data_IF_910899137332
#
_entry.id   IF_910899137332
#
_cell.length_a   1.000
_cell.length_b   1.000
_cell.length_c   1.000
_cell.angle_alpha   90.00
_cell.angle_beta   90.00
_cell.angle_gamma   90.00
#
_symmetry.space_group_name_H-M   'P 1'
#
loop_
_entity.id
_entity.type
_entity.pdbx_description
1 polymer ?
#
# COMPACT_ATOMS: atom_id res chain seq x y z
N UNK A 1 16.86 21.44 -20.68
CA UNK A 1 15.57 20.99 -21.22
C UNK A 1 14.65 21.99 -20.52
N UNK A 2 13.23 22.16 -21.56
CA UNK A 2 12.59 22.97 -21.18
C UNK A 2 11.18 21.78 -20.44
N UNK A 3 11.27 21.86 -19.53
CA UNK A 3 9.60 21.12 -18.62
C UNK A 3 8.20 21.35 -18.16
N UNK A 4 7.56 21.66 -18.70
CA UNK A 4 5.56 21.75 -18.52
C UNK A 4 5.79 20.63 -17.08
N UNK A 5 4.32 21.46 -16.32
CA UNK A 5 3.82 20.05 -15.30
C UNK A 5 2.63 19.04 -16.11
N UNK A 6 3.21 17.98 -16.45
CA UNK A 6 2.62 16.98 -17.38
C UNK A 6 3.27 16.38 -18.25
N UNK A 7 4.16 16.67 -18.58
CA UNK A 7 5.34 16.10 -19.33
C UNK A 7 5.97 14.80 -18.91
N UNK A 8 5.99 13.78 -19.99
CA UNK A 8 6.48 12.86 -19.79
C UNK A 8 8.02 12.89 -20.15
N UNK A 9 9.00 12.11 -19.24
CA UNK A 9 10.09 12.06 -19.78
C UNK A 9 10.82 11.14 -19.43
N UNK A 10 11.78 10.54 -20.79
CA UNK A 10 12.66 9.12 -20.39
C UNK A 10 13.48 9.61 -19.68
N UNK A 11 14.31 9.71 -18.69
CA UNK A 11 15.07 9.50 -17.76
C UNK A 11 16.68 8.09 -18.31
N UNK A 12 17.66 8.57 -19.19
CA UNK A 12 18.92 7.93 -19.16
C UNK A 12 19.66 7.64 -18.13
N UNK A 13 19.88 8.67 -17.35
CA UNK A 13 20.60 8.96 -16.70
C UNK A 13 20.55 9.40 -14.90
N UNK A 14 20.42 9.27 -13.98
CA UNK A 14 20.91 9.96 -12.97
C UNK A 14 21.95 10.29 -12.07
N UNK A 15 22.27 11.32 -12.20
CA UNK A 15 23.52 11.85 -11.56
C UNK A 15 23.57 11.52 -9.72
N UNK A 16 24.91 11.54 -8.82
CA UNK A 16 25.09 11.35 -7.81
C UNK A 16 24.47 12.85 -7.22
N UNK A 17 24.25 13.85 -8.18
CA UNK A 17 24.15 15.18 -7.77
C UNK A 17 22.80 15.38 -7.39
N UNK A 18 21.57 14.59 -7.84
CA UNK A 18 20.35 14.82 -8.35
C UNK A 18 20.07 15.49 -9.55
N UNK A 19 21.00 15.15 -10.36
CA UNK A 19 20.69 16.02 -11.86
C UNK A 19 20.22 14.95 -12.75
N UNK A 20 19.05 14.89 -13.23
CA UNK A 20 18.94 13.29 -14.52
C UNK A 20 19.16 14.60 -15.98
N UNK A 21 20.23 13.46 -16.61
CA UNK A 21 19.84 13.37 -17.79
C UNK A 21 18.62 12.71 -18.94
N UNK A 22 17.66 12.96 -19.40
CA UNK A 22 16.53 12.78 -20.09
C UNK A 22 15.70 13.61 -21.64
N UNK A 23 14.84 12.86 -22.07
CA UNK A 23 14.26 13.46 -23.16
C UNK A 23 13.17 13.84 -22.69
N UNK A 24 12.47 14.61 -22.98
CA UNK A 24 11.14 15.02 -23.05
C UNK A 24 10.10 14.61 -23.81
N UNK A 25 9.70 13.91 -23.83
CA UNK A 25 8.68 13.10 -24.92
C UNK A 25 7.73 13.36 -25.77
N UNK A 26 7.07 14.80 -25.28
CA UNK A 26 6.31 15.95 -25.95
C UNK A 26 6.48 16.54 -26.80
N UNK A 27 8.74 17.34 -26.56
CA UNK A 27 9.23 18.22 -27.47
C UNK A 27 10.36 17.22 -28.22
N UNK A 28 10.49 16.26 -27.51
CA UNK A 28 11.73 15.42 -28.52
C UNK A 28 13.06 15.96 -27.92
N UNK A 29 12.89 16.81 -26.93
CA UNK A 29 14.48 17.62 -26.64
C UNK A 29 15.02 16.91 -25.59
N UNK A 30 16.42 16.51 -25.72
CA UNK A 30 17.23 16.07 -24.97
C UNK A 30 17.95 17.10 -23.94
N UNK A 31 18.71 16.86 -22.63
CA UNK A 31 19.29 17.61 -21.87
C UNK A 31 18.77 17.02 -20.39
N UNK A 32 19.61 17.64 -19.61
CA UNK A 32 19.36 17.72 -17.60
C UNK A 32 18.83 18.51 -17.03
N UNK A 33 18.02 18.14 -16.16
CA UNK A 33 17.00 18.66 -15.24
C UNK A 33 17.24 18.19 -13.36
N UNK A 34 16.99 19.26 -12.73
CA UNK A 34 17.08 18.54 -11.58
C UNK A 34 16.05 17.42 -11.24
N UNK A 35 16.35 16.28 -10.44
CA UNK A 35 15.52 15.15 -10.46
C UNK A 35 14.20 15.40 -9.80
N UNK A 36 13.72 16.38 -8.87
CA UNK A 36 13.03 16.98 -8.35
C UNK A 36 11.80 17.50 -9.01
N UNK A 37 12.13 17.89 -10.98
CA UNK A 37 11.30 18.20 -11.52
C UNK A 37 10.17 16.84 -11.92
N UNK A 38 10.66 15.78 -11.83
CA UNK A 38 10.19 14.52 -12.68
C UNK A 38 9.64 13.60 -10.79
N UNK A 39 8.59 13.01 -11.32
CA UNK A 39 8.41 11.73 -10.21
C UNK A 39 8.42 10.18 -11.50
N UNK A 40 8.71 9.30 -10.55
CA UNK A 40 8.84 7.99 -11.41
C UNK A 40 6.99 7.36 -11.63
N UNK A 41 7.14 7.38 -12.74
CA UNK A 41 5.68 6.89 -13.44
C UNK A 41 6.16 5.23 -13.58
N UNK A 42 5.35 4.68 -13.49
CA UNK A 42 5.17 3.24 -14.33
C UNK A 42 4.69 3.12 -15.62
N UNK A 43 5.64 2.60 -17.03
CA UNK A 43 5.26 2.66 -17.67
C UNK A 43 3.94 2.37 -18.29
N UNK A 44 2.65 1.36 -17.45
CA UNK A 44 1.32 1.25 -17.61
C UNK A 44 0.60 2.22 -17.12
N UNK A 45 1.18 3.44 -16.68
CA UNK A 45 0.30 4.38 -16.37
C UNK A 45 -0.16 5.43 -17.96
N UNK A 46 0.47 5.13 -18.81
CA UNK A 46 0.42 5.66 -20.12
C UNK A 46 -1.13 4.93 -20.98
N UNK A 47 -1.07 3.34 -20.56
CA UNK A 47 -1.94 3.07 -21.42
C UNK A 47 -3.24 3.55 -21.58
N UNK A 48 -3.99 4.18 -22.22
CA UNK A 48 -5.59 4.87 -22.02
C UNK A 48 -6.65 3.55 -22.22
N UNK A 49 -6.04 1.97 -21.96
CA UNK A 49 -7.20 1.21 -22.69
C UNK A 49 -6.97 0.16 -21.20
N UNK A 50 -5.98 0.88 -20.38
CA UNK A 50 -5.70 0.40 -18.64
C UNK A 50 -6.43 1.12 -18.14
N UNK A 51 -7.65 0.84 -17.56
CA UNK A 51 -8.72 1.82 -15.97
C UNK A 51 -7.27 2.00 -15.31
N UNK A 52 -6.93 3.76 -15.54
CA UNK A 52 -5.83 3.55 -14.25
C UNK A 52 -6.66 3.21 -13.22
N UNK A 53 -5.68 2.39 -12.79
CA UNK A 53 -6.07 1.34 -11.29
C UNK A 53 -5.22 2.58 -10.19
N UNK A 54 -6.03 3.42 -10.09
CA UNK A 54 -5.60 4.93 -9.25
C UNK A 54 -4.58 4.10 -8.43
N UNK A 55 -3.20 4.18 -7.96
CA UNK A 55 -2.67 3.59 -7.14
C UNK A 55 -2.73 3.64 -5.81
N UNK A 56 -3.62 2.91 -5.19
CA UNK A 56 -4.22 2.84 -3.62
C UNK A 56 -3.18 2.77 -2.71
N UNK A 57 -2.63 4.24 -2.48
CA UNK A 57 -1.40 4.67 -1.98
C UNK A 57 -1.48 5.47 -0.96
N UNK A 58 -1.19 4.99 0.47
CA UNK A 58 -2.07 6.03 1.92
C UNK A 58 -0.31 5.73 2.51
N UNK A 59 -0.34 6.91 2.87
CA UNK A 59 0.59 7.85 4.02
C UNK A 59 0.01 7.44 5.04
N UNK A 60 0.79 5.91 6.12
CA UNK A 60 0.33 6.22 7.72
C UNK A 60 1.45 5.78 8.33
N UNK A 61 0.83 5.56 9.54
CA UNK A 61 2.16 5.40 10.73
C UNK A 61 1.99 4.23 11.30
N UNK A 62 2.68 2.99 10.93
CA UNK A 62 2.54 1.66 11.36
C UNK A 62 3.23 1.51 12.88
N UNK A 63 2.37 0.90 13.72
CA UNK A 63 2.40 1.04 15.14
C UNK A 63 2.68 -0.18 15.51
N UNK A 64 2.32 -1.70 14.90
CA UNK A 64 2.91 -2.79 15.57
C UNK A 64 2.29 -3.67 14.94
N UNK A 65 2.96 -4.97 14.84
CA UNK A 65 2.01 -6.29 14.90
C UNK A 65 1.61 -7.13 16.07
N UNK A 66 0.37 -7.45 16.30
CA UNK A 66 0.34 -8.16 17.65
C UNK A 66 -0.21 -9.93 16.97
N UNK A 67 -0.03 -10.99 17.66
CA UNK A 67 -0.46 -12.28 17.46
C UNK A 67 -2.18 -12.19 18.31
N UNK A 68 -2.88 -12.40 17.19
CA UNK A 68 -4.23 -12.90 17.91
C UNK A 68 -4.97 -14.18 17.25
N UNK A 69 -5.90 -14.85 18.31
CA UNK A 69 -6.64 -15.70 18.07
C UNK A 69 -7.46 -15.96 17.04
N UNK A 70 -8.26 -14.79 16.73
CA UNK A 70 -9.51 -14.68 16.08
C UNK A 70 -8.84 -14.10 14.53
N UNK A 71 -9.34 -14.71 13.37
CA UNK A 71 -8.98 -14.27 12.19
C UNK A 71 -9.57 -12.79 11.62
N UNK A 72 -10.64 -12.62 12.39
CA UNK A 72 -11.76 -11.93 11.78
C UNK A 72 -12.56 -10.87 12.68
N UNK A 73 -13.08 -9.70 12.69
CA UNK A 73 -13.90 -8.87 13.74
C UNK A 73 -13.24 -7.85 14.14
N UNK A 74 -14.02 -6.54 14.21
CA UNK A 74 -13.55 -5.10 14.97
C UNK A 74 -12.95 -5.38 16.06
N UNK A 75 -13.43 -6.35 17.01
CA UNK A 75 -12.97 -6.51 18.35
C UNK A 75 -11.38 -6.66 18.66
N UNK A 76 -11.42 -7.54 17.22
CA UNK A 76 -9.28 -7.79 17.71
C UNK A 76 -8.47 -6.63 17.27
N UNK A 77 -9.30 -5.95 16.32
CA UNK A 77 -8.58 -4.41 15.65
C UNK A 77 -8.40 -3.88 16.80
N UNK A 78 -9.48 -3.49 17.56
CA UNK A 78 -9.74 -2.63 19.04
C UNK A 78 -8.51 -3.26 20.22
N UNK A 79 -8.48 -4.57 20.07
CA UNK A 79 -7.96 -4.71 21.10
C UNK A 79 -6.12 -5.18 20.49
N UNK A 80 -6.04 -5.10 19.50
CA UNK A 80 -4.52 -4.91 18.84
C UNK A 80 -4.31 -3.60 19.26
N UNK A 81 -5.37 -2.86 18.69
CA UNK A 81 -4.92 -1.43 18.85
C UNK A 81 -4.47 -0.70 20.50
N UNK A 82 -5.53 -1.29 21.65
CA UNK A 82 -5.22 -1.27 22.69
C UNK A 82 -3.84 -1.53 23.15
N UNK A 83 -3.41 -2.70 22.63
CA UNK A 83 -2.82 -3.10 23.44
C UNK A 83 -1.24 -2.30 23.24
N UNK A 84 -0.89 -2.21 21.52
CA UNK A 84 0.12 -1.38 21.27
C UNK A 84 -0.28 0.40 22.10
N UNK A 85 -1.46 0.65 21.83
CA UNK A 85 -1.35 1.96 22.66
C UNK A 85 -1.22 2.34 23.99
N UNK A 86 -1.73 1.23 24.82
CA UNK A 86 -1.52 1.00 26.49
C UNK A 86 0.16 0.81 26.43
N UNK A 87 0.49 -0.27 25.91
CA UNK A 87 2.23 -0.23 26.16
C UNK A 87 3.10 1.05 25.68
N UNK A 88 2.91 2.12 24.59
CA UNK A 88 3.38 2.84 24.12
C UNK A 88 2.92 4.44 25.17
N UNK A 89 2.30 4.08 25.85
CA UNK A 89 1.92 5.98 27.11
C UNK A 89 2.05 7.03 26.08
N UNK A 90 1.17 7.47 25.90
CA UNK A 90 1.06 9.00 25.56
C UNK A 90 1.12 8.73 23.81
N UNK A 91 0.43 8.45 22.47
CA UNK A 91 0.21 9.18 21.47
C UNK A 91 1.78 8.26 21.07
N UNK A 92 2.30 6.80 20.48
CA UNK A 92 3.28 6.40 19.64
C UNK A 92 2.98 6.82 18.41
N UNK A 93 4.45 7.78 18.16
CA UNK A 93 4.85 7.87 16.84
C UNK A 93 5.20 6.83 15.49
N UNK A 94 4.19 6.26 15.72
CA UNK A 94 4.31 4.91 14.09
C UNK A 94 5.55 5.29 13.23
N UNK A 95 6.02 4.42 12.75
CA UNK A 95 6.93 4.45 11.32
C UNK A 95 6.21 4.70 10.58
N UNK A 96 6.61 5.93 9.62
CA UNK A 96 6.02 6.50 8.45
C UNK A 96 6.11 5.26 7.41
N UNK A 97 5.20 5.40 6.90
CA UNK A 97 5.44 4.03 5.73
C UNK A 97 4.13 4.69 4.67
N UNK A 98 4.29 3.74 3.44
CA UNK A 98 3.22 4.05 2.39
C UNK A 98 2.72 2.81 2.34
N UNK A 99 1.28 2.52 2.34
CA UNK A 99 0.37 1.54 2.23
C UNK A 99 -0.20 1.26 0.77
N UNK A 100 0.58 0.59 -0.40
CA UNK A 100 -0.21 0.41 -0.98
C UNK A 100 -1.01 -0.83 -1.33
N UNK A 101 -2.53 -0.59 -2.20
CA UNK A 101 -3.37 -1.73 -1.93
C UNK A 101 -3.22 -2.13 -3.19
N UNK A 102 -3.57 -3.46 -4.02
CA UNK A 102 -3.10 -3.67 -5.30
C UNK A 102 -4.25 -4.97 -5.28
N UNK A 103 -4.95 -5.29 -6.38
CA UNK A 103 -5.80 -6.68 -6.57
C UNK A 103 -4.48 -8.07 -6.08
N UNK A 104 -3.21 -8.09 -5.72
CA UNK A 104 -2.60 -9.27 -5.39
C UNK A 104 -2.24 -9.49 -3.86
N UNK A 105 -2.17 -8.12 -3.42
CA UNK A 105 -2.26 -8.00 -1.92
C UNK A 105 -2.06 -6.27 -1.57
N UNK A 106 -1.34 -6.46 -0.40
CA UNK A 106 -0.98 -5.16 0.46
C UNK A 106 0.42 -5.00 0.74
N UNK A 107 1.04 -4.34 0.23
CA UNK A 107 2.25 -3.66 0.32
C UNK A 107 2.87 -2.32 1.15
N UNK A 108 3.74 -2.79 1.83
CA UNK A 108 3.96 -1.78 3.09
C UNK A 108 5.73 -1.35 2.54
N UNK A 109 5.51 -0.18 2.51
CA UNK A 109 7.07 0.42 2.05
C UNK A 109 7.59 1.61 3.23
N UNK A 110 8.53 1.28 3.96
CA UNK A 110 9.34 2.27 4.15
C UNK A 110 9.78 3.46 4.17
N UNK A 111 9.13 4.54 4.90
CA UNK A 111 9.54 6.22 4.45
C UNK A 111 10.54 6.87 5.34
N UNK A 112 11.46 5.99 6.47
CA UNK A 112 12.24 6.46 7.28
C UNK A 112 13.00 7.42 6.49
N UNK A 113 13.23 8.77 6.72
CA UNK A 113 13.79 9.63 6.23
C UNK A 113 15.34 9.41 5.81
N UNK A 114 16.01 9.67 5.41
CA UNK A 114 17.39 9.51 5.04
C UNK A 114 18.11 10.44 6.23
N UNK A 115 17.84 10.64 6.55
CA UNK A 115 18.30 11.57 8.26
C UNK A 115 18.43 10.25 9.37
N UNK A 116 17.64 9.25 9.38
CA UNK A 116 18.24 8.23 10.65
C UNK A 116 18.59 7.28 10.08
N UNK A 117 20.10 7.42 9.35
CA UNK A 117 20.64 6.80 9.20
C UNK A 117 21.92 6.21 10.59
N UNK A 118 21.39 6.42 11.68
CA UNK A 118 22.04 5.99 12.54
C UNK A 118 21.69 4.78 13.05
N UNK A 119 21.02 4.09 12.39
CA UNK A 119 20.66 2.72 12.53
C UNK A 119 20.50 2.24 11.58
N UNK A 120 21.20 0.54 11.05
CA UNK A 120 21.54 -0.06 9.61
C UNK A 120 20.00 -1.05 9.87
N UNK A 121 19.14 -0.38 10.18
CA UNK A 121 17.69 -0.95 9.66
C UNK A 121 17.41 -1.22 8.44
N UNK A 122 17.14 -2.16 7.93
CA UNK A 122 16.42 -2.61 6.28
C UNK A 122 15.41 -1.70 6.29
N UNK A 123 15.30 -0.97 4.71
CA UNK A 123 14.24 -0.83 4.36
C UNK A 123 13.36 -1.78 4.59
N UNK A 124 12.34 -1.63 4.90
CA UNK A 124 10.98 -2.48 5.53
C UNK A 124 10.21 -2.22 4.16
N UNK A 125 10.16 -3.71 3.60
CA UNK A 125 9.13 -3.89 2.04
C UNK A 125 8.55 -4.94 2.92
N UNK A 126 7.59 -5.37 2.93
CA UNK A 126 6.48 -5.99 3.72
C UNK A 126 5.54 -6.14 2.06
N UNK A 127 5.27 -7.39 1.69
CA UNK A 127 4.15 -7.51 0.86
C UNK A 127 3.11 -9.03 1.85
N UNK A 128 1.98 -8.15 1.91
CA UNK A 128 1.22 -9.25 2.12
C UNK A 128 -0.37 -9.85 1.12
N UNK A 129 0.11 -11.17 0.82
CA UNK A 129 -1.05 -11.28 -0.47
C UNK A 129 -2.45 -11.49 0.27
N UNK A 130 -3.67 -10.59 -0.77
CA UNK A 130 -4.52 -11.32 -0.44
C UNK A 130 -5.11 -12.33 0.10
N UNK A 131 -4.51 -13.69 -0.54
CA UNK A 131 -4.99 -14.68 -0.24
C UNK A 131 -5.00 -15.12 1.23
N UNK A 132 -4.12 -14.03 2.28
CA UNK A 132 -3.27 -14.51 3.37
C UNK A 132 -4.26 -13.21 4.63
N UNK A 133 -4.63 -12.13 3.56
CA UNK A 133 -5.29 -11.35 4.52
C UNK A 133 -6.90 -11.25 4.82
N UNK A 134 -7.11 -12.14 6.25
CA UNK A 134 -8.47 -12.34 6.66
C UNK A 134 -9.80 -11.23 6.76
N UNK A 135 -9.46 -10.34 7.24
CA UNK A 135 -9.94 -8.80 7.72
C UNK A 135 -9.14 -7.83 7.62
N UNK A 136 -10.15 -6.89 7.42
CA UNK A 136 -9.56 -5.29 7.36
C UNK A 136 -10.67 -4.12 8.35
N UNK A 137 -10.23 -3.55 9.05
CA UNK A 137 -11.56 -2.13 9.98
C UNK A 137 -10.57 -1.13 9.92
N UNK A 138 -11.45 -0.20 10.61
CA UNK A 138 -11.11 0.87 10.87
C UNK A 138 -11.39 0.92 12.67
N UNK A 139 -10.92 1.56 13.30
CA UNK A 139 -11.55 1.25 15.00
C UNK A 139 -12.80 2.51 14.79
N UNK A 140 -13.52 1.60 15.61
CA UNK A 140 -15.48 2.18 15.72
C UNK A 140 -15.23 3.50 16.29
N UNK A 141 -14.32 3.79 17.52
CA UNK A 141 -14.39 5.35 17.79
C UNK A 141 -13.48 6.19 17.96
N UNK A 142 -12.18 5.64 16.83
CA UNK A 142 -11.01 6.49 16.55
C UNK A 142 -11.13 6.38 15.16
N UNK A 143 -11.73 6.84 13.89
CA UNK A 143 -11.14 6.28 12.93
C UNK A 143 -10.21 6.59 12.45
N UNK A 144 -9.14 6.71 12.90
CA UNK A 144 -7.81 7.13 12.56
C UNK A 144 -6.86 5.79 12.00
N UNK A 145 -7.31 4.90 13.27
CA UNK A 145 -6.89 3.37 13.36
C UNK A 145 -7.25 2.43 12.77
N UNK A 146 -6.12 1.76 11.90
CA UNK A 146 -6.88 0.59 10.45
C UNK A 146 -6.19 -0.29 11.10
N UNK A 147 -6.81 -1.41 11.31
CA UNK A 147 -5.49 -2.91 11.10
C UNK A 147 -6.30 -3.74 10.11
N UNK A 148 -5.20 -4.69 9.37
CA UNK A 148 -5.82 -5.34 8.86
C UNK A 148 -5.14 -6.94 9.45
N UNK A 149 -6.01 -8.29 9.03
CA UNK A 149 -5.65 -9.51 10.32
C UNK A 149 -5.43 -10.44 9.05
N UNK A 150 -3.52 -10.79 9.02
CA UNK A 150 -2.88 -11.97 8.33
C UNK A 150 -3.03 -13.18 9.00
N UNK A 151 -2.95 -13.91 8.22
CA UNK A 151 -2.77 -15.82 8.25
C UNK A 151 -1.69 -15.99 8.18
N UNK A 152 -0.93 -16.54 9.38
CA UNK A 152 0.71 -16.96 9.04
C UNK A 152 1.23 -17.86 7.87
N UNK A 153 1.55 -17.90 6.49
CA UNK A 153 1.59 -19.08 5.87
C UNK A 153 1.71 -20.65 6.30
N UNK A 154 2.45 -20.97 7.38
CA UNK A 154 2.86 -22.46 7.68
C UNK A 154 2.49 -22.53 9.32
N UNK A 155 1.81 -21.86 9.31
CA UNK A 155 1.06 -22.17 11.27
C UNK A 155 -0.15 -21.50 11.28
N UNK A 156 -1.10 -22.37 11.92
CA UNK A 156 -2.56 -21.98 11.93
C UNK A 156 -2.39 -20.41 13.52
N UNK A 157 -1.51 -19.25 12.86
CA UNK A 157 -1.97 -18.45 13.59
C UNK A 157 -2.26 -16.74 12.98
N UNK A 158 -2.67 -15.94 13.78
CA UNK A 158 -2.69 -14.85 12.90
C UNK A 158 -2.36 -13.59 13.53
N UNK A 159 -1.91 -12.39 12.63
CA UNK A 159 -1.78 -11.36 13.15
C UNK A 159 -2.30 -9.95 12.77
N UNK A 160 -2.38 -9.36 13.91
CA UNK A 160 -3.47 -7.92 13.38
C UNK A 160 -2.05 -6.77 13.38
N UNK A 161 -2.20 -6.18 12.02
CA UNK A 161 -0.95 -4.87 11.99
C UNK A 161 -1.99 -3.92 12.05
N UNK A 162 -1.40 -2.93 13.10
CA UNK A 162 -1.74 -2.04 13.34
C UNK A 162 -1.15 -0.40 12.50
N UNK A 163 -1.96 0.51 12.75
CA UNK A 163 -1.84 1.39 11.34
C UNK A 163 -2.66 2.76 11.87
N UNK A 164 -2.14 4.24 11.69
CA UNK A 164 -2.48 5.73 12.16
C UNK A 164 -2.19 6.71 11.12
N UNK A 165 -3.85 6.97 10.44
CA UNK A 165 -3.63 8.07 9.86
C UNK A 165 -2.96 9.25 10.44
N UNK A 166 -2.87 10.49 9.80
CA UNK A 166 -2.60 11.60 10.01
C UNK A 166 -4.65 11.97 10.18
N UNK A 167 -5.21 11.71 9.05
CA UNK A 167 -6.80 11.75 9.29
C UNK A 167 -7.68 10.33 9.25
N UNK A 168 -8.89 10.43 9.10
CA UNK A 168 -10.16 9.16 8.90
C UNK A 168 -8.87 8.29 7.77
N UNK A 169 -8.79 6.55 7.95
CA UNK A 169 -8.19 5.46 7.80
C UNK A 169 -9.54 4.70 6.87
N UNK A 170 -10.73 5.27 6.93
CA UNK A 170 -11.83 5.06 5.99
C UNK A 170 -11.70 4.71 4.57
N UNK A 171 -11.10 5.78 4.20
CA UNK A 171 -10.99 5.24 2.48
C UNK A 171 -9.70 3.97 2.41
N UNK A 172 -8.88 3.87 3.14
CA UNK A 172 -7.84 2.89 3.56
C UNK A 172 -8.99 1.62 3.42
N UNK A 173 -9.80 1.73 4.38
CA UNK A 173 -10.44 0.13 4.41
C UNK A 173 -11.89 -0.19 3.10
N UNK A 174 -12.24 0.86 3.02
CA UNK A 174 -12.74 1.27 1.45
C UNK A 174 -11.98 0.09 0.53
N UNK A 175 -10.52 0.93 -0.02
CA UNK A 175 -9.79 0.38 -0.93
C UNK A 175 -9.69 -0.95 -0.94
N UNK A 176 -8.92 -1.50 0.20
CA UNK A 176 -9.07 -2.97 0.81
C UNK A 176 -10.13 -3.48 0.14
N UNK A 177 -11.72 -3.20 1.03
CA UNK A 177 -12.84 -3.97 0.14
C UNK A 177 -12.90 -4.11 -0.73
N UNK A 178 -12.51 -2.81 -1.35
CA UNK A 178 -12.96 -3.39 -3.04
C UNK A 178 -11.69 -4.12 -3.64
N UNK A 179 -10.18 -4.03 -3.10
CA UNK A 179 -9.44 -4.71 -3.64
C UNK A 179 -9.74 -6.73 -3.13
N UNK A 180 -10.43 -6.74 -1.84
CA UNK A 180 -11.19 -7.90 -1.70
C UNK A 180 -12.14 -8.47 -2.58
N UNK A 181 -12.96 -7.92 -2.52
CA UNK A 181 -14.46 -7.88 -3.74
C UNK A 181 -13.73 -8.28 -5.25
N UNK A 182 -13.04 -7.98 -5.94
CA UNK A 182 -12.52 -7.99 -6.96
C UNK A 182 -11.57 -9.54 -6.86
N UNK A 183 -11.18 -9.58 -5.55
CA UNK A 183 -10.00 -10.97 -5.67
C UNK A 183 -11.26 -12.12 -5.59
N UNK A 184 -12.12 -11.83 -4.48
CA UNK A 184 -13.25 -12.83 -4.95
C UNK A 184 -13.64 -12.88 -5.63
N UNK A 185 -14.38 -12.07 -6.82
CA UNK A 185 -14.84 -12.11 -7.98
C UNK A 185 -13.75 -12.83 -8.87
N UNK A 186 -12.82 -12.54 -8.69
CA UNK A 186 -11.95 -14.03 -10.03
C UNK A 186 -11.80 -15.12 -9.48
N UNK A 187 -11.80 -15.15 -8.13
CA UNK A 187 -11.36 -16.43 -7.68
C UNK A 187 -12.76 -17.50 -7.62
N UNK A 188 -13.85 -17.17 -7.73
CA UNK A 188 -15.17 -17.76 -7.61
C UNK A 188 -15.59 -17.88 -9.29
N UNK A 189 -14.62 -17.11 -9.77
CA UNK A 189 -15.26 -17.24 -11.72
C UNK A 189 -14.26 -18.45 -12.10
N UNK A 190 -13.06 -18.56 -11.75
CA UNK A 190 -12.06 -19.72 -11.69
C UNK A 190 -12.41 -20.72 -11.10
N UNK A 191 -13.10 -20.69 -9.71
CA UNK A 191 -12.94 -21.77 -8.94
C UNK A 191 -14.77 -22.78 -8.70
N UNK A 192 -15.70 -21.85 -9.71
CA UNK A 192 -17.11 -22.21 -10.22
C UNK A 192 -17.52 -21.70 -11.40
N UNK A 193 -17.10 -22.05 -12.73
CA UNK A 193 -17.49 -21.70 -13.98
C UNK A 193 -19.23 -21.80 -14.05
N UNK A 194 -19.52 -21.07 -14.04
CA UNK A 194 -20.91 -21.25 -14.67
C UNK A 194 -20.80 -21.62 -16.29
N UNK A 195 -20.80 -23.09 -16.20
CA UNK A 195 -21.22 -23.57 -17.33
C UNK A 195 -22.74 -23.56 -17.80
N UNK A 196 -23.06 -22.77 -18.78
CA UNK A 196 -24.27 -22.78 -19.50
C UNK A 196 -24.61 -23.99 -19.90
N UNK A 197 -25.48 -24.70 -18.72
CA UNK A 197 -25.90 -26.05 -19.27
C UNK A 197 -27.25 -25.16 -20.01
N UNK A 198 -26.95 -24.91 -21.43
CA UNK A 198 -28.46 -24.70 -22.15
C UNK A 198 -28.86 -26.51 -22.54
N UNK A 199 -30.13 -26.65 -22.04
CA UNK A 199 -30.66 -27.76 -21.91
C UNK A 199 -31.35 -27.13 -23.69
N UNK A 200 -30.90 -28.42 -24.50
CA UNK A 200 -31.77 -28.54 -25.63
C UNK A 200 -32.45 -29.00 -25.75
#
# INVERSE_FOLDING_TARGET
IELEIGDAIYVQKEAEDLWCEGVNLRTGRQGIFPSAYAVDLDYNEFDPTVLLVKKERYLLGYLGSVETLAHNGTGVVCQAVRKIVGEYGASPTGQTCILEVSDQGLRMVDRSGPNNKKEKKPCIDYFYSLKNVSFCAFHPRDHRFIGFITKHPTVQRFACHVFKGSESTRPVAEAVGRAFQRFYQKFIETAYPIEDIYIE
#
